data_IF_391018492501
#
_entry.id   IF_391018492501
#
_cell.length_a   1.000
_cell.length_b   1.000
_cell.length_c   1.000
_cell.angle_alpha   90.00
_cell.angle_beta   90.00
_cell.angle_gamma   90.00
#
_symmetry.space_group_name_H-M   'P 1'
#
loop_
_entity.id
_entity.type
_entity.pdbx_description
1 polymer ?
#
# COMPACT_ATOMS: atom_id res chain seq x y z
N UNK A 1 9.39 -15.83 17.70
CA UNK A 1 9.77 -16.74 16.37
C UNK A 1 8.81 -15.73 15.59
N UNK A 2 8.56 -16.16 14.11
CA UNK A 2 7.62 -15.97 13.57
C UNK A 2 6.85 -17.76 13.34
N UNK A 3 5.30 -18.09 12.90
CA UNK A 3 5.42 -18.76 12.16
C UNK A 3 5.70 -19.17 10.75
N UNK A 4 5.44 -20.33 10.47
CA UNK A 4 5.09 -20.60 8.76
C UNK A 4 4.47 -19.24 8.23
N UNK A 5 3.74 -19.24 8.77
CA UNK A 5 2.11 -18.60 7.73
C UNK A 5 2.97 -17.05 7.89
N UNK A 6 3.13 -16.38 9.14
CA UNK A 6 3.17 -15.37 9.08
C UNK A 6 4.89 -14.44 8.29
N UNK A 7 5.56 -15.66 8.42
CA UNK A 7 6.74 -15.79 7.50
C UNK A 7 6.42 -15.70 5.65
N UNK A 8 5.85 -16.20 5.30
CA UNK A 8 4.98 -16.91 4.08
C UNK A 8 4.87 -15.17 3.62
N UNK A 9 3.69 -14.67 4.40
CA UNK A 9 3.05 -13.12 4.27
C UNK A 9 4.19 -12.11 3.97
N UNK A 10 5.36 -11.63 5.00
CA UNK A 10 6.43 -11.33 4.92
C UNK A 10 7.27 -11.80 3.58
N UNK A 11 7.72 -12.68 3.52
CA UNK A 11 8.46 -12.92 2.04
C UNK A 11 7.72 -12.53 0.66
N UNK A 12 6.21 -12.31 1.05
CA UNK A 12 5.34 -11.43 -0.03
C UNK A 12 5.57 -10.91 -0.34
N UNK A 13 5.48 -10.00 0.79
CA UNK A 13 5.67 -8.49 0.81
C UNK A 13 6.92 -7.93 0.25
N UNK A 14 7.96 -8.70 0.59
CA UNK A 14 9.47 -8.20 0.34
C UNK A 14 9.56 -9.23 -0.86
N UNK A 15 8.66 -9.60 -1.66
CA UNK A 15 9.22 -10.22 -3.24
C UNK A 15 8.14 -9.08 -4.28
N UNK A 16 7.28 -8.28 -3.51
CA UNK A 16 6.88 -7.35 -4.40
C UNK A 16 7.18 -6.24 -4.21
N UNK A 17 7.38 -5.47 -3.01
CA UNK A 17 8.24 -4.34 -2.32
C UNK A 17 9.42 -3.85 -2.16
N UNK A 18 10.18 -5.12 -1.82
CA UNK A 18 11.42 -5.41 -1.22
C UNK A 18 12.86 -4.35 -1.77
N UNK A 19 12.25 -4.31 -3.19
CA UNK A 19 13.37 -3.82 -4.26
C UNK A 19 13.10 -1.84 -4.80
N UNK A 20 12.24 -2.09 -3.77
CA UNK A 20 11.24 -0.45 -4.27
C UNK A 20 12.40 0.71 -2.77
N UNK A 21 12.53 1.48 -4.07
CA UNK A 21 12.91 2.68 -2.96
C UNK A 21 12.25 3.35 -1.94
N UNK A 22 12.88 3.96 -0.88
CA UNK A 22 11.54 4.32 0.40
C UNK A 22 11.28 5.77 -0.56
N UNK A 23 11.28 6.35 -1.31
CA UNK A 23 11.11 7.46 -2.01
C UNK A 23 9.63 6.81 -3.26
N UNK A 24 9.79 5.75 -4.11
CA UNK A 24 9.06 4.98 -4.43
C UNK A 24 7.72 4.39 -3.40
N UNK A 25 8.09 4.09 -2.51
CA UNK A 25 7.26 3.40 -1.70
C UNK A 25 6.33 4.85 -0.69
N UNK A 26 7.27 5.53 -0.94
CA UNK A 26 5.96 7.35 -0.35
C UNK A 26 4.81 7.40 -1.36
N UNK A 27 5.65 7.95 -2.73
CA UNK A 27 5.14 8.11 -3.50
C UNK A 27 3.81 7.52 -3.94
N UNK A 28 3.94 6.02 -3.87
CA UNK A 28 3.01 5.52 -4.00
C UNK A 28 1.51 5.34 -3.08
N UNK A 29 1.58 5.77 -1.92
CA UNK A 29 0.97 6.50 -0.83
C UNK A 29 0.64 8.03 -1.41
N UNK A 30 1.02 8.92 -2.16
CA UNK A 30 0.23 10.35 -2.87
C UNK A 30 0.07 9.95 -3.68
N UNK A 31 0.01 8.63 -4.62
CA UNK A 31 -0.69 8.99 -6.15
C UNK A 31 -1.57 7.77 -6.77
N UNK A 32 -1.47 6.78 -5.09
CA UNK A 32 -2.45 5.18 -5.67
C UNK A 32 -4.14 6.32 -5.23
N UNK A 33 -5.17 5.74 -6.02
CA UNK A 33 -6.34 6.26 -5.31
C UNK A 33 -6.89 6.04 -3.80
N UNK A 34 -6.26 4.53 -3.54
CA UNK A 34 -6.96 3.88 -2.07
C UNK A 34 -6.25 4.93 -1.09
N UNK A 35 -4.77 4.84 -1.14
CA UNK A 35 -4.36 5.94 -0.11
C UNK A 35 -4.72 7.26 -0.26
N UNK A 36 -4.41 8.21 -1.48
CA UNK A 36 -5.39 9.34 -1.21
C UNK A 36 -6.71 9.22 -0.86
N UNK A 37 -7.63 8.75 -1.12
CA UNK A 37 -8.92 8.61 -0.43
C UNK A 37 -8.87 8.40 0.99
N UNK A 38 -7.87 8.02 1.59
CA UNK A 38 -7.60 7.62 3.32
C UNK A 38 -7.39 9.08 3.45
N UNK A 39 -6.19 9.53 2.82
CA UNK A 39 -5.46 10.36 3.63
C UNK A 39 -6.08 12.13 3.74
N UNK A 40 -7.69 11.89 2.53
CA UNK A 40 -8.63 13.32 3.19
C UNK A 40 -8.29 14.30 3.02
N UNK A 41 -6.94 14.69 1.59
CA UNK A 41 -6.04 16.19 1.49
C UNK A 41 -5.10 16.55 2.09
N UNK A 42 -4.65 15.53 3.17
CA UNK A 42 -4.04 16.32 4.50
C UNK A 42 -2.52 16.61 3.77
N UNK A 43 -1.87 17.32 4.21
CA UNK A 43 -0.26 17.53 3.43
C UNK A 43 0.54 16.36 3.48
N UNK A 44 1.28 16.33 2.48
CA UNK A 44 2.36 14.99 2.31
C UNK A 44 2.88 15.04 3.47
N UNK A 45 3.89 15.66 3.94
CA UNK A 45 4.20 15.60 5.27
C UNK A 45 4.00 15.12 6.67
N UNK A 46 2.64 15.06 6.50
CA UNK A 46 1.56 14.98 7.56
C UNK A 46 1.27 13.10 7.63
N UNK A 47 1.49 12.93 8.74
CA UNK A 47 0.96 11.60 9.12
C UNK A 47 -0.44 11.23 8.98
N UNK A 48 -1.03 9.83 8.64
CA UNK A 48 -2.34 9.64 8.21
C UNK A 48 -2.61 8.23 8.86
N UNK A 49 -3.41 8.52 9.90
CA UNK A 49 -4.10 6.95 10.79
C UNK A 49 -5.01 6.71 10.39
N UNK A 50 -5.59 7.22 9.35
CA UNK A 50 -6.92 6.58 8.84
C UNK A 50 -6.96 5.27 8.02
N UNK A 51 -8.28 4.45 8.63
CA UNK A 51 -7.56 2.96 8.20
C UNK A 51 -8.45 3.26 6.68
N UNK A 52 -7.57 2.53 5.67
CA UNK A 52 -7.89 2.33 4.38
C UNK A 52 -9.31 1.07 3.91
N UNK A 53 -10.18 1.64 2.79
CA UNK A 53 -11.15 1.01 2.43
C UNK A 53 -10.52 -0.25 1.93
N UNK A 54 -11.02 -1.72 2.50
CA UNK A 54 -10.28 -2.88 1.92
C UNK A 54 -10.89 -3.09 0.26
N UNK A 55 -12.11 -2.30 0.41
CA UNK A 55 -13.34 -2.26 -0.90
C UNK A 55 -12.48 -1.71 -1.88
N UNK A 56 -11.67 -0.48 -1.18
CA UNK A 56 -11.25 0.70 -2.95
C UNK A 56 -9.50 0.24 -3.00
N UNK A 57 -9.20 -0.74 -2.03
CA UNK A 57 -8.29 -1.43 -2.24
C UNK A 57 -8.03 -2.04 -3.61
N UNK A 58 -9.13 -3.39 -2.85
CA UNK A 58 -9.47 -4.54 -4.12
C UNK A 58 -9.77 -3.92 -5.36
N UNK A 59 -10.50 -3.01 -5.77
CA UNK A 59 -10.91 -2.70 -6.79
C UNK A 59 -9.77 -1.55 -7.57
N UNK A 60 -8.85 -0.82 -6.73
CA UNK A 60 -7.52 -0.32 -7.24
C UNK A 60 -6.68 -1.22 -8.49
N UNK A 61 -6.79 -2.52 -7.00
CA UNK A 61 -5.17 -3.48 -7.47
C UNK A 61 -6.09 -4.37 -8.51
N UNK A 62 -7.26 -4.97 -8.47
CA UNK A 62 -8.16 -5.58 -9.96
C UNK A 62 -8.00 -4.41 -11.30
N UNK A 63 -7.61 -3.20 -10.97
CA UNK A 63 -8.04 -2.47 -12.47
C UNK A 63 -6.89 -2.35 -13.24
N UNK A 64 -5.78 -2.72 -12.33
CA UNK A 64 -4.16 -2.75 -12.70
C UNK A 64 -4.20 -3.72 -13.72
N UNK A 65 -4.56 -5.00 -12.91
CA UNK A 65 -4.58 -6.52 -13.74
C UNK A 65 -5.65 -6.56 -15.03
N UNK A 66 -6.20 -5.42 -15.43
CA UNK A 66 -6.80 -5.57 -16.53
C UNK A 66 -6.98 -5.02 -17.72
N UNK A 67 -5.54 -4.14 -17.17
CA UNK A 67 -4.62 -3.48 -17.88
C UNK A 67 -3.41 -3.89 -18.69
#
# INVERSE_FOLDING_TARGET
ELTPDEKAVVDEVLAVYGTDSAYELELRTHTETPWIAARGGIPNDQESNAVISQQQMMEFFRSLMRS
#
